data_IF_688382751345
#
_entry.id   IF_688382751345
#
_cell.length_a   1.000
_cell.length_b   1.000
_cell.length_c   1.000
_cell.angle_alpha   90.00
_cell.angle_beta   90.00
_cell.angle_gamma   90.00
#
_symmetry.space_group_name_H-M   'P 1'
#
loop_
_entity.id
_entity.type
_entity.pdbx_description
1 polymer ?
#
# COMPACT_ATOMS: atom_id res chain seq x y z
N UNK A 1 26.49 6.73 8.14
CA UNK A 1 24.64 7.48 7.79
C UNK A 1 24.13 6.47 7.68
N UNK A 2 23.55 5.71 9.11
CA UNK A 2 22.47 4.32 9.71
C UNK A 2 21.06 4.79 9.03
N UNK A 3 20.41 3.91 8.76
CA UNK A 3 19.19 4.05 8.45
C UNK A 3 18.79 3.25 9.85
N UNK A 4 17.89 4.31 10.65
CA UNK A 4 17.00 3.49 11.44
C UNK A 4 15.64 2.79 11.53
N UNK A 5 16.26 1.15 11.25
CA UNK A 5 14.73 0.46 11.14
C UNK A 5 14.07 0.79 12.51
N UNK A 6 12.74 1.23 12.62
CA UNK A 6 12.18 1.20 13.27
C UNK A 6 10.82 0.41 14.07
N UNK A 7 11.51 -0.48 14.49
CA UNK A 7 10.36 -1.64 14.80
C UNK A 7 9.10 -1.30 15.71
N UNK A 8 8.27 -1.63 14.71
CA UNK A 8 6.90 -1.05 15.29
C UNK A 8 6.60 -2.24 16.70
N UNK A 9 6.67 -1.33 17.66
CA UNK A 9 5.97 -1.55 19.02
C UNK A 9 4.55 -1.99 19.36
N UNK A 10 4.23 -3.03 19.06
CA UNK A 10 2.28 -3.09 19.19
C UNK A 10 1.78 -2.58 20.24
N UNK A 11 2.80 -2.08 21.66
CA UNK A 11 2.27 -1.77 22.55
C UNK A 11 1.52 -0.65 23.09
N UNK A 12 1.95 -0.20 21.54
CA UNK A 12 1.81 1.77 21.44
C UNK A 12 0.21 1.85 20.53
N UNK A 13 -0.68 1.25 20.72
CA UNK A 13 -1.85 1.15 20.21
C UNK A 13 -3.01 1.26 21.46
N UNK A 14 -3.61 2.54 21.69
CA UNK A 14 -4.06 3.39 22.38
C UNK A 14 -5.48 2.10 22.14
N UNK A 15 -5.57 1.69 23.50
CA UNK A 15 -6.73 0.50 23.96
C UNK A 15 -8.18 1.28 24.25
N UNK A 16 -9.27 1.49 23.44
CA UNK A 16 -10.29 1.91 23.37
C UNK A 16 -11.56 0.84 22.59
N UNK A 17 -11.79 -0.50 22.97
CA UNK A 17 -12.47 -1.26 21.69
C UNK A 17 -13.57 -1.78 22.92
N UNK A 18 -14.51 -0.46 22.18
CA UNK A 18 -16.42 -0.59 22.54
C UNK A 18 -16.72 -1.98 21.55
N UNK A 19 -16.24 -3.30 21.60
CA UNK A 19 -17.77 -4.27 21.17
C UNK A 19 -18.23 -3.85 19.56
N UNK A 20 -16.98 -4.11 18.87
CA UNK A 20 -17.10 -4.20 17.62
C UNK A 20 -16.39 -5.72 17.18
N UNK A 21 -16.70 -6.14 16.68
CA UNK A 21 -15.42 -7.66 15.82
C UNK A 21 -14.70 -6.89 15.04
N UNK A 22 -13.76 -6.25 15.20
CA UNK A 22 -13.08 -5.55 14.39
C UNK A 22 -12.11 -6.46 14.21
N UNK A 23 -12.43 -7.37 13.22
CA UNK A 23 -11.49 -7.71 12.13
C UNK A 23 -10.16 -7.29 11.66
N UNK A 24 -9.00 -7.40 11.92
CA UNK A 24 -7.93 -6.65 11.64
C UNK A 24 -7.50 -6.71 10.25
N UNK A 25 -7.69 -5.70 9.43
CA UNK A 25 -7.55 -5.22 8.13
C UNK A 25 -6.52 -5.86 7.67
N UNK A 26 -5.94 -6.35 6.28
CA UNK A 26 -4.57 -7.07 6.18
C UNK A 26 -4.55 -5.63 5.29
N UNK A 27 -3.42 -5.41 5.35
CA UNK A 27 -2.72 -4.38 4.32
C UNK A 27 -1.38 -4.92 3.25
N UNK A 28 -1.47 -4.94 1.72
CA UNK A 28 -0.53 -4.91 1.17
C UNK A 28 0.05 -4.04 0.28
N UNK A 29 1.29 -3.51 0.09
CA UNK A 29 1.99 -2.67 -0.77
C UNK A 29 2.51 -3.09 -1.62
N UNK A 30 2.01 -3.08 -3.24
CA UNK A 30 2.47 -3.29 -4.80
C UNK A 30 3.31 -2.31 -5.04
N UNK A 31 4.20 -2.35 -5.37
CA UNK A 31 5.54 -1.22 -6.90
C UNK A 31 4.77 -1.90 -7.99
N UNK A 32 4.52 -1.35 -8.68
CA UNK A 32 4.61 -1.69 -10.20
C UNK A 32 4.96 -0.59 -10.87
N UNK A 33 5.77 -1.16 -12.03
CA UNK A 33 7.33 -0.33 -12.34
C UNK A 33 6.63 0.29 -13.90
N UNK A 34 5.22 -0.27 -14.37
CA UNK A 34 4.60 0.58 -15.68
C UNK A 34 3.07 0.03 -15.94
N UNK A 35 2.99 1.26 -16.07
CA UNK A 35 1.45 1.87 -15.86
C UNK A 35 0.69 1.65 -16.47
N UNK A 36 0.96 0.39 -17.68
CA UNK A 36 0.21 -0.48 -18.57
C UNK A 36 -0.21 -1.89 -17.29
N UNK A 37 0.76 -2.10 -16.57
CA UNK A 37 0.00 -3.06 -15.88
C UNK A 37 -0.92 -3.16 -14.47
N UNK A 38 -0.77 -1.60 -14.15
CA UNK A 38 -1.86 -0.95 -12.74
C UNK A 38 -2.99 -1.53 -12.81
N UNK A 39 -3.74 -1.79 -14.24
CA UNK A 39 -4.70 -2.01 -14.35
C UNK A 39 -5.44 -3.56 -14.23
N UNK A 40 -4.26 -4.60 -14.76
CA UNK A 40 -4.33 -6.07 -14.35
C UNK A 40 -4.30 -5.75 -12.80
N UNK A 41 -3.37 -5.12 -12.50
CA UNK A 41 -2.77 -5.91 -11.04
C UNK A 41 -3.72 -5.31 -10.41
N UNK A 42 -4.62 -4.31 -10.24
CA UNK A 42 -6.09 -4.18 -9.74
C UNK A 42 -6.79 -5.01 -9.95
N UNK A 43 -7.48 -5.32 -11.05
CA UNK A 43 -8.13 -6.40 -11.32
C UNK A 43 -7.79 -7.86 -10.86
N UNK A 44 -6.62 -8.18 -10.72
CA UNK A 44 -6.24 -9.04 -10.08
C UNK A 44 -6.35 -9.44 -8.33
N UNK A 45 -6.20 -8.29 -7.91
CA UNK A 45 -6.28 -7.81 -6.46
C UNK A 45 -7.56 -8.00 -6.07
N UNK A 46 -8.48 -7.48 -6.65
CA UNK A 46 -10.25 -7.17 -6.98
C UNK A 46 -10.88 -8.70 -6.81
N UNK A 47 -10.15 -9.19 -7.85
CA UNK A 47 -10.90 -10.77 -7.84
C UNK A 47 -10.60 -11.74 -6.54
N UNK A 48 -9.02 -11.73 -6.18
CA UNK A 48 -8.85 -12.00 -4.87
C UNK A 48 -9.10 -11.47 -3.16
N UNK A 49 -10.37 -10.58 -3.80
CA UNK A 49 -10.65 -10.27 -2.38
C UNK A 49 -9.84 -9.12 -1.78
N UNK A 50 -9.23 -8.40 -2.22
CA UNK A 50 -8.68 -7.36 -2.08
C UNK A 50 -9.47 -6.06 -2.20
N UNK A 51 -9.24 -5.00 -1.52
CA UNK A 51 -9.80 -3.82 -1.91
C UNK A 51 -8.57 -2.22 -2.34
N UNK A 52 -8.99 -1.70 -3.27
CA UNK A 52 -7.85 -1.00 -3.42
C UNK A 52 -7.88 -0.01 -2.19
N UNK A 53 -6.97 1.01 -1.25
CA UNK A 53 -7.00 1.78 -0.02
C UNK A 53 -6.56 2.93 -0.57
N UNK A 54 -4.81 2.81 -1.39
CA UNK A 54 -4.95 4.26 -2.05
C UNK A 54 -3.60 4.05 -3.41
N UNK A 55 -3.53 5.24 -3.94
CA UNK A 55 -2.94 4.88 -5.28
C UNK A 55 -1.93 5.91 -4.97
N UNK A 56 -0.46 6.00 -4.91
CA UNK A 56 0.40 6.74 -4.98
C UNK A 56 1.84 6.88 -6.09
N UNK A 57 2.36 7.57 -7.21
CA UNK A 57 2.92 7.68 -7.70
C UNK A 57 4.48 8.42 -7.98
N UNK A 58 5.86 7.90 -7.13
CA UNK A 58 6.81 8.61 -7.25
C UNK A 58 7.67 8.60 -8.34
N UNK A 59 7.90 9.41 -9.14
CA UNK A 59 8.84 9.99 -10.19
C UNK A 59 9.71 10.47 -9.69
N UNK A 60 11.34 10.56 -9.87
CA UNK A 60 12.11 10.82 -9.66
C UNK A 60 12.47 11.88 -11.23
N UNK A 61 12.20 12.98 -11.47
CA UNK A 61 12.55 13.86 -12.63
C UNK A 61 12.37 15.23 -12.29
N UNK A 62 13.21 15.93 -12.67
CA UNK A 62 13.17 17.30 -12.47
C UNK A 62 13.40 17.51 -13.77
N UNK A 63 12.54 18.09 -15.36
CA UNK A 63 13.32 17.90 -16.12
C UNK A 63 12.59 16.99 -17.49
N UNK A 64 12.86 17.03 -19.01
CA UNK A 64 12.18 15.67 -19.77
C UNK A 64 13.13 14.47 -19.65
N UNK A 65 13.90 13.95 -18.43
CA UNK A 65 14.24 12.84 -17.95
C UNK A 65 13.10 12.19 -17.39
N UNK A 66 12.38 12.33 -16.78
CA UNK A 66 11.26 11.86 -15.70
C UNK A 66 10.54 10.63 -16.11
N UNK A 67 11.62 9.47 -16.87
CA UNK A 67 10.83 8.28 -17.56
C UNK A 67 10.60 7.34 -17.08
N UNK A 68 10.97 7.33 -15.72
CA UNK A 68 10.73 6.28 -14.53
C UNK A 68 9.96 6.76 -13.75
N UNK A 69 8.31 6.28 -13.79
CA UNK A 69 7.66 7.03 -12.71
C UNK A 69 7.27 5.46 -12.34
N UNK A 70 7.53 5.36 -10.74
CA UNK A 70 6.89 3.99 -9.82
C UNK A 70 5.90 4.44 -9.54
N UNK A 71 4.64 3.51 -9.35
CA UNK A 71 3.15 3.02 -9.20
C UNK A 71 3.26 2.06 -7.77
N UNK A 72 2.66 2.83 -6.35
CA UNK A 72 2.44 2.11 -5.36
C UNK A 72 1.09 2.27 -5.20
N UNK A 73 0.72 0.64 -4.84
CA UNK A 73 -0.73 0.80 -5.02
C UNK A 73 -1.08 -0.04 -3.79
N UNK A 74 -1.61 0.34 -2.57
CA UNK A 74 -1.98 -0.10 -1.25
C UNK A 74 -3.20 -0.89 -1.38
N UNK A 75 -3.45 -2.00 -1.40
CA UNK A 75 -4.95 -2.90 -1.11
C UNK A 75 -4.71 -3.01 0.44
N UNK A 76 -6.26 -3.24 0.38
CA UNK A 76 -6.40 -3.73 1.76
C UNK A 76 -7.68 -4.81 2.15
N UNK A 77 -7.98 -6.13 2.81
CA UNK A 77 -8.50 -7.31 2.86
C UNK A 77 -8.64 -7.48 4.24
N UNK A 78 -10.30 -7.82 4.23
CA UNK A 78 -10.57 -7.93 5.57
C UNK A 78 -11.80 -6.36 5.93
N UNK A 79 -13.15 -6.95 5.44
CA UNK A 79 -14.37 -6.27 5.43
C UNK A 79 -14.92 -7.58 6.79
#
# INVERSE_FOLDING_TARGET
>A
DALTTTTVDSSIIPREIKGGNCKLKEYECVEVKHHKDISKIIEQYQRDGWSLNTYQTAGMGAGPMAYNVKHYLLFEKGK
#
